data_IF_378032459337
#
_entry.id   IF_378032459337
#
_cell.length_a   1.000
_cell.length_b   1.000
_cell.length_c   1.000
_cell.angle_alpha   90.00
_cell.angle_beta   90.00
_cell.angle_gamma   90.00
#
_symmetry.space_group_name_H-M   'P 1'
#
loop_
_entity.id
_entity.type
_entity.pdbx_description
1 polymer ?
#
# COMPACT_ATOMS: atom_id res chain seq x y z
N UNK A 1 -25.87 -4.17 -38.81
CA UNK A 1 -25.08 -4.21 -38.01
C UNK A 1 -25.52 -3.37 -36.71
N UNK A 2 -25.63 -4.17 -35.42
CA UNK A 2 -25.94 -3.70 -34.46
C UNK A 2 -24.61 -3.55 -33.50
N UNK A 3 -24.40 -2.63 -32.44
CA UNK A 3 -23.54 -2.51 -31.90
C UNK A 3 -23.29 -3.52 -30.50
N UNK A 4 -22.52 -4.41 -30.79
CA UNK A 4 -22.01 -4.99 -29.52
C UNK A 4 -21.46 -4.06 -28.84
N UNK A 5 -21.87 -3.79 -27.19
CA UNK A 5 -21.28 -3.17 -26.12
C UNK A 5 -22.19 -3.00 -25.43
N UNK A 6 -22.18 -4.34 -24.13
CA UNK A 6 -22.89 -4.26 -22.93
C UNK A 6 -22.53 -5.34 -21.70
N UNK A 7 -21.19 -5.93 -21.81
CA UNK A 7 -20.90 -6.40 -21.10
C UNK A 7 -19.53 -6.62 -20.47
N UNK A 8 -19.58 -4.84 -19.16
CA UNK A 8 -18.23 -5.69 -18.40
C UNK A 8 -18.19 -5.09 -16.63
N UNK A 9 -20.08 -5.13 -16.42
CA UNK A 9 -19.63 -5.65 -14.87
C UNK A 9 -20.27 -7.17 -14.77
N UNK A 10 -18.83 -7.87 -14.60
CA UNK A 10 -18.48 -9.37 -14.28
C UNK A 10 -18.97 -9.36 -12.79
N UNK A 11 -20.48 -9.51 -12.51
CA UNK A 11 -21.37 -10.26 -11.70
C UNK A 11 -21.15 -11.75 -11.90
N UNK A 12 -20.15 -12.32 -11.25
CA UNK A 12 -19.79 -13.50 -11.43
C UNK A 12 -21.27 -14.81 -10.69
N UNK A 13 -22.09 -14.71 -11.37
CA UNK A 13 -22.90 -15.71 -10.60
C UNK A 13 -22.58 -17.08 -11.01
N UNK A 14 -21.70 -18.15 -10.09
CA UNK A 14 -21.65 -19.07 -9.86
C UNK A 14 -22.64 -19.98 -9.74
N UNK A 15 -23.10 -20.08 -10.58
CA UNK A 15 -24.43 -21.36 -10.58
C UNK A 15 -23.58 -22.72 -11.11
N UNK A 16 -23.78 -23.51 -10.12
CA UNK A 16 -23.36 -24.42 -10.15
C UNK A 16 -24.05 -25.69 -11.02
N UNK A 17 -23.38 -25.44 -12.36
CA UNK A 17 -23.96 -26.29 -13.51
C UNK A 17 -24.53 -27.80 -13.20
N UNK A 18 -24.76 -28.11 -12.31
CA UNK A 18 -25.32 -29.74 -11.85
C UNK A 18 -26.77 -29.93 -11.47
N UNK A 19 -27.44 -30.05 -12.53
CA UNK A 19 -28.97 -30.60 -12.75
C UNK A 19 -29.80 -30.94 -14.32
N UNK A 20 -29.75 -31.51 -15.04
CA UNK A 20 -30.18 -31.43 -16.34
C UNK A 20 -31.82 -30.44 -15.72
N UNK A 21 -32.29 -29.28 -16.67
CA UNK A 21 -33.63 -28.92 -16.46
C UNK A 21 -34.47 -28.78 -17.98
N UNK A 22 -35.12 -29.35 -17.59
CA UNK A 22 -36.24 -29.35 -19.33
C UNK A 22 -36.54 -27.94 -19.55
N UNK A 23 -36.73 -27.16 -20.71
CA UNK A 23 -37.27 -25.91 -21.17
C UNK A 23 -38.83 -26.14 -20.73
N UNK A 24 -38.73 -24.51 -19.61
CA UNK A 24 -40.21 -24.67 -19.10
C UNK A 24 -40.39 -24.56 -17.68
N UNK A 25 -39.27 -25.61 -16.75
CA UNK A 25 -39.66 -25.10 -15.17
C UNK A 25 -38.84 -24.44 -14.80
N UNK A 26 -39.26 -23.57 -13.95
CA UNK A 26 -38.76 -22.68 -13.40
C UNK A 26 -38.57 -23.07 -12.14
N UNK A 27 -37.48 -22.85 -11.47
CA UNK A 27 -36.70 -23.55 -10.25
C UNK A 27 -36.89 -22.06 -9.18
N UNK A 28 -37.25 -21.96 -8.12
CA UNK A 28 -38.04 -21.43 -6.87
C UNK A 28 -36.05 -21.06 -6.48
N UNK A 29 -36.03 -20.09 -6.63
CA UNK A 29 -35.00 -19.44 -5.92
C UNK A 29 -34.88 -19.81 -4.32
N UNK A 30 -34.33 -20.76 -4.07
CA UNK A 30 -34.00 -21.10 -2.91
C UNK A 30 -33.12 -20.39 -2.42
N UNK A 31 -33.77 -19.16 -1.41
CA UNK A 31 -33.45 -18.22 -0.69
C UNK A 31 -31.98 -18.82 0.01
N UNK A 32 -32.45 -20.12 0.54
CA UNK A 32 -31.22 -20.61 1.65
C UNK A 32 -29.37 -21.51 0.81
N UNK A 33 -30.03 -21.16 -0.23
CA UNK A 33 -28.93 -21.93 -1.32
C UNK A 33 -27.97 -20.60 -1.77
N UNK A 34 -28.79 -19.41 -2.38
CA UNK A 34 -27.87 -18.60 -3.24
C UNK A 34 -27.50 -17.26 -2.55
N UNK A 35 -26.02 -17.45 -2.13
CA UNK A 35 -24.88 -16.55 -1.50
C UNK A 35 -24.91 -15.75 -2.71
N UNK A 36 -25.52 -14.38 -2.67
CA UNK A 36 -24.81 -12.96 -3.02
C UNK A 36 -23.59 -12.60 -1.98
N UNK A 37 -22.64 -12.98 -2.85
CA UNK A 37 -21.20 -12.30 -2.06
C UNK A 37 -20.97 -10.96 -2.80
N UNK A 38 -21.15 -10.00 -1.70
CA UNK A 38 -20.38 -8.88 -2.01
C UNK A 38 -19.31 -8.25 -2.05
N UNK A 39 -18.23 -8.39 -3.04
CA UNK A 39 -17.09 -8.10 -3.27
C UNK A 39 -17.01 -6.84 -2.95
N UNK A 40 -16.09 -6.68 -2.03
CA UNK A 40 -15.49 -5.07 -1.51
C UNK A 40 -14.10 -5.12 -1.77
N UNK A 41 -13.71 -4.16 -3.13
CA UNK A 41 -12.53 -4.16 -3.54
C UNK A 41 -11.99 -2.77 -2.89
N UNK A 42 -10.88 -3.26 -1.41
CA UNK A 42 -10.62 -2.27 -0.57
C UNK A 42 -9.09 -2.70 -0.32
N UNK A 43 -8.09 -2.00 0.47
CA UNK A 43 -7.60 -2.59 1.78
C UNK A 43 -6.76 -0.91 2.11
N UNK A 44 -5.82 -0.96 3.31
CA UNK A 44 -5.22 -0.11 3.74
C UNK A 44 -4.24 -0.21 3.18
N UNK A 45 -3.71 1.01 2.77
CA UNK A 45 -2.41 1.39 2.23
C UNK A 45 -1.64 2.31 2.37
N UNK A 46 0.11 2.14 3.07
CA UNK A 46 1.09 1.86 4.13
C UNK A 46 1.52 3.45 3.25
N UNK A 47 2.22 4.32 4.02
CA UNK A 47 2.38 5.51 3.37
C UNK A 47 4.11 5.22 3.47
N UNK A 48 4.32 6.06 2.41
CA UNK A 48 5.94 6.47 1.87
C UNK A 48 6.51 7.22 1.85
N UNK A 49 7.63 7.26 1.33
CA UNK A 49 8.55 8.61 0.86
C UNK A 49 9.48 8.30 0.24
N UNK A 50 10.31 9.19 -0.39
CA UNK A 50 11.20 8.55 -1.19
C UNK A 50 12.40 10.08 -0.61
N UNK A 51 13.72 9.40 -0.40
CA UNK A 51 15.17 10.47 -0.30
C UNK A 51 15.77 10.35 -1.30
N UNK A 52 15.87 11.24 -2.39
CA UNK A 52 17.02 11.64 -3.38
C UNK A 52 18.47 12.35 -2.71
N UNK A 53 19.36 10.93 -3.41
CA UNK A 53 20.61 11.92 -3.20
C UNK A 53 21.36 12.26 -5.11
N UNK A 54 21.18 13.43 -5.18
CA UNK A 54 21.96 13.88 -6.73
C UNK A 54 23.41 13.87 -6.26
N UNK A 55 23.84 14.07 -4.90
CA UNK A 55 25.74 14.39 -4.78
C UNK A 55 25.71 13.02 -3.40
N UNK A 56 26.89 12.56 -4.05
CA UNK A 56 27.53 11.85 -1.97
C UNK A 56 27.05 12.71 -0.96
N UNK A 57 27.18 12.21 0.06
CA UNK A 57 27.34 12.78 1.84
C UNK A 57 28.28 13.07 2.23
N UNK A 58 28.55 14.06 2.95
CA UNK A 58 29.77 14.47 3.96
C UNK A 58 29.10 13.92 5.17
N UNK A 59 30.66 13.73 5.72
CA UNK A 59 31.09 13.74 7.22
C UNK A 59 29.94 14.63 7.85
N UNK A 60 28.97 13.81 9.00
CA UNK A 60 28.35 14.55 10.29
C UNK A 60 26.82 15.02 9.64
N UNK A 61 26.81 14.83 8.02
CA UNK A 61 25.11 15.11 7.73
C UNK A 61 24.67 14.31 8.70
N UNK A 62 22.84 14.07 8.54
CA UNK A 62 22.18 14.19 8.65
C UNK A 62 20.61 13.40 8.08
N UNK A 63 20.25 12.29 8.27
CA UNK A 63 18.57 12.30 7.67
C UNK A 63 17.76 11.62 8.78
N UNK A 64 16.51 12.11 9.45
CA UNK A 64 15.86 11.60 10.28
C UNK A 64 14.43 11.29 9.82
N UNK A 65 14.18 9.98 10.45
CA UNK A 65 12.90 9.65 9.82
C UNK A 65 12.27 8.87 11.46
N UNK A 66 10.64 9.60 11.67
CA UNK A 66 10.35 9.14 13.17
C UNK A 66 11.71 10.14 14.58
N UNK A 67 11.87 9.45 14.86
CA UNK A 67 12.47 9.56 16.35
C UNK A 67 14.57 9.15 15.97
N UNK A 68 14.27 8.51 14.98
CA UNK A 68 16.06 7.95 14.50
C UNK A 68 16.36 9.53 13.52
N UNK A 69 17.94 10.07 14.35
CA UNK A 69 18.63 11.03 13.46
C UNK A 69 19.74 9.83 13.17
N UNK A 70 20.12 9.30 12.09
CA UNK A 70 20.82 8.84 11.29
C UNK A 70 22.07 9.43 10.91
N UNK A 71 23.35 9.23 11.22
CA UNK A 71 24.48 10.21 10.74
C UNK A 71 25.40 9.65 10.21
N UNK A 72 25.88 10.44 9.14
CA UNK A 72 26.57 10.03 8.31
C UNK A 72 27.94 10.11 8.67
N UNK A 73 28.70 8.93 8.72
CA UNK A 73 30.75 8.98 9.23
C UNK A 73 31.21 8.40 8.53
N UNK A 74 32.35 9.06 8.07
CA UNK A 74 33.76 9.00 7.30
C UNK A 74 34.62 7.76 8.52
N UNK A 75 34.32 7.44 9.80
CA UNK A 75 34.66 5.96 10.31
C UNK A 75 33.51 6.00 11.48
N UNK A 76 33.12 5.01 11.53
CA UNK A 76 32.46 4.40 12.87
C UNK A 76 33.00 4.49 13.99
N UNK A 77 32.44 5.04 14.94
CA UNK A 77 32.43 4.76 16.19
C UNK A 77 31.65 3.59 17.32
N UNK A 78 31.25 3.29 16.63
CA UNK A 78 29.93 1.89 17.04
C UNK A 78 28.61 2.47 17.67
N UNK A 79 28.75 4.06 18.02
CA UNK A 79 27.50 4.55 18.30
C UNK A 79 26.12 4.48 17.83
N UNK A 80 25.05 4.53 17.91
CA UNK A 80 23.88 4.05 17.65
C UNK A 80 23.21 4.75 16.85
N UNK A 81 22.93 4.70 15.20
CA UNK A 81 22.43 5.41 14.50
C UNK A 81 23.49 6.34 13.67
N UNK A 82 24.83 5.50 13.93
CA UNK A 82 25.37 6.08 12.61
C UNK A 82 25.71 5.30 11.66
N UNK A 83 25.92 5.26 9.83
CA UNK A 83 25.98 5.13 8.86
C UNK A 83 27.33 5.58 8.45
N UNK A 84 27.96 4.15 7.84
CA UNK A 84 29.06 4.61 7.27
C UNK A 84 28.87 5.36 5.52
N UNK A 85 29.39 6.53 5.15
CA UNK A 85 29.38 6.91 3.76
C UNK A 85 29.96 6.20 2.80
N UNK A 86 29.62 6.33 1.95
CA UNK A 86 30.43 5.22 0.57
C UNK A 86 30.90 6.27 -0.11
N UNK A 87 31.85 5.72 -1.10
CA UNK A 87 32.26 6.75 -1.85
C UNK A 87 31.46 7.12 -3.15
N UNK A 88 29.91 6.84 -3.30
CA UNK A 88 29.30 7.42 -4.31
C UNK A 88 27.64 7.56 -3.58
N UNK A 89 26.78 8.14 -3.81
CA UNK A 89 25.67 8.09 -3.26
C UNK A 89 25.26 7.05 -2.75
N UNK A 90 25.05 5.98 -4.38
CA UNK A 90 24.20 4.61 -4.25
C UNK A 90 24.50 3.94 -2.84
N UNK A 91 26.21 4.39 -2.30
CA UNK A 91 26.93 3.02 -1.77
C UNK A 91 26.80 3.91 -0.51
N UNK A 92 26.39 5.21 -0.04
CA UNK A 92 25.67 5.99 1.01
C UNK A 92 24.92 5.48 1.12
N UNK A 93 23.56 5.29 0.33
CA UNK A 93 21.85 4.95 0.47
C UNK A 93 21.82 3.91 1.17
N UNK A 94 22.66 2.46 0.20
CA UNK A 94 22.72 0.82 0.69
C UNK A 94 23.13 0.63 2.23
N UNK A 95 24.05 1.76 2.69
CA UNK A 95 24.02 2.10 4.17
C UNK A 95 22.86 2.50 4.74
N UNK A 96 22.38 3.42 4.49
CA UNK A 96 21.36 4.23 5.58
C UNK A 96 20.44 2.74 5.04
N UNK A 97 19.57 2.12 4.24
CA UNK A 97 18.93 0.96 4.25
C UNK A 97 19.85 0.17 4.83
N UNK A 98 20.46 -0.41 4.72
CA UNK A 98 21.35 -1.76 5.76
C UNK A 98 20.74 -1.07 7.26
N UNK A 99 21.31 -0.03 7.82
CA UNK A 99 21.33 0.45 9.03
C UNK A 99 19.40 1.22 9.45
N UNK A 100 18.79 1.20 8.49
CA UNK A 100 17.06 1.26 8.94
C UNK A 100 16.32 0.04 9.35
N UNK A 101 16.66 -0.81 8.21
CA UNK A 101 16.19 -2.57 8.55
C UNK A 101 16.62 -3.49 9.27
N UNK A 102 18.15 -2.84 9.97
CA UNK A 102 18.46 -3.46 10.61
C UNK A 102 19.44 -4.95 10.06
N UNK A 103 19.82 -4.45 8.94
CA UNK A 103 20.62 -5.60 7.99
C UNK A 103 21.61 -6.67 8.72
N UNK A 104 21.96 -8.10 8.78
CA UNK A 104 22.52 -8.54 9.38
C UNK A 104 24.25 -8.11 9.08
N UNK A 105 24.72 -7.98 10.31
CA UNK A 105 26.52 -7.55 10.19
C UNK A 105 27.39 -8.08 9.15
N UNK A 106 27.57 -6.99 8.28
CA UNK A 106 28.36 -7.58 7.07
C UNK A 106 29.81 -6.69 7.09
N UNK A 107 31.00 -7.60 6.93
CA UNK A 107 32.28 -6.80 7.15
C UNK A 107 32.18 -6.13 5.67
N UNK A 108 32.97 -4.62 5.51
CA UNK A 108 33.29 -3.97 6.53
C UNK A 108 31.68 -3.14 6.97
N UNK A 109 31.72 -3.27 8.09
CA UNK A 109 30.31 -2.38 9.09
C UNK A 109 30.11 -1.78 8.15
N UNK A 110 28.55 -1.73 7.90
CA UNK A 110 27.86 0.02 7.16
C UNK A 110 27.42 0.70 8.52
N UNK A 111 27.23 0.32 9.39
CA UNK A 111 26.75 1.25 10.55
C UNK A 111 26.93 0.66 11.81
N UNK A 112 26.90 1.82 12.52
CA UNK A 112 26.95 1.54 14.28
C UNK A 112 26.63 0.17 14.60
N UNK A 113 27.13 -0.12 15.61
CA UNK A 113 27.23 -1.51 16.54
C UNK A 113 26.11 -1.24 16.87
N UNK A 114 26.07 -0.22 18.35
CA UNK A 114 24.59 -0.11 19.06
C UNK A 114 23.35 0.20 18.37
N UNK A 115 23.10 0.18 17.11
CA UNK A 115 22.03 1.07 16.32
C UNK A 115 21.11 0.09 16.38
N UNK A 116 19.45 0.19 16.61
CA UNK A 116 18.44 -0.42 16.64
C UNK A 116 17.64 -0.59 15.29
N UNK A 117 17.27 -1.66 15.06
CA UNK A 117 16.15 -1.68 13.53
C UNK A 117 15.11 -0.45 14.16
N UNK A 118 14.33 0.32 12.72
CA UNK A 118 13.71 1.29 12.94
C UNK A 118 12.13 0.37 13.20
N UNK A 119 11.75 0.45 14.04
CA UNK A 119 10.52 -0.32 14.22
C UNK A 119 9.44 0.26 13.12
N UNK A 120 9.47 1.68 12.81
CA UNK A 120 8.33 2.68 12.26
C UNK A 120 8.42 2.45 11.00
N UNK A 121 9.62 2.25 10.13
CA UNK A 121 9.35 1.86 8.68
C UNK A 121 10.57 1.42 8.07
N UNK A 122 10.69 0.38 7.21
CA UNK A 122 11.52 -0.09 5.92
C UNK A 122 12.18 0.59 4.96
N UNK A 123 13.04 0.12 4.71
CA UNK A 123 13.50 0.93 3.40
C UNK A 123 14.43 0.11 2.12
N UNK A 124 14.20 0.21 0.87
CA UNK A 124 14.37 -0.53 -0.41
C UNK A 124 15.03 0.78 -1.03
N UNK A 125 16.22 0.18 -2.10
CA UNK A 125 16.73 0.79 -2.96
C UNK A 125 15.58 1.47 -3.64
N UNK A 126 15.45 2.68 -4.46
CA UNK A 126 14.53 3.06 -5.33
C UNK A 126 15.17 3.37 -6.50
N UNK A 127 14.52 3.88 -7.70
CA UNK A 127 15.38 3.98 -9.01
C UNK A 127 16.36 5.25 -8.79
N UNK A 128 17.79 4.48 -9.31
CA UNK A 128 18.76 5.66 -9.44
C UNK A 128 19.26 5.46 -8.19
N UNK A 129 19.91 7.35 -7.70
CA UNK A 129 20.44 7.45 -6.17
C UNK A 129 19.30 8.06 -5.80
N UNK A 130 18.20 7.19 -5.38
CA UNK A 130 16.90 6.92 -4.46
C UNK A 130 16.83 5.98 -3.59
N UNK A 131 16.11 6.02 -2.32
CA UNK A 131 15.90 5.43 -1.27
C UNK A 131 13.82 5.55 -1.05
N UNK A 132 13.53 4.37 -1.40
CA UNK A 132 12.16 4.55 -0.83
C UNK A 132 11.78 3.77 0.61
N UNK A 133 10.96 4.79 1.15
CA UNK A 133 10.42 4.47 2.63
C UNK A 133 9.39 3.94 2.73
N UNK A 134 9.38 2.73 3.38
CA UNK A 134 7.62 2.58 3.62
C UNK A 134 7.06 2.67 5.18
N UNK A 135 6.41 2.63 5.40
CA UNK A 135 5.80 2.41 7.06
C UNK A 135 5.68 0.91 6.98
N UNK A 136 5.80 0.45 8.39
CA UNK A 136 5.64 -0.52 8.35
C UNK A 136 3.85 -1.64 8.75
N UNK A 137 3.14 -0.52 9.15
CA UNK A 137 1.79 -0.36 9.32
C UNK A 137 0.94 0.53 7.98
N UNK A 138 0.00 -0.72 7.80
CA UNK A 138 -0.95 0.22 6.89
C UNK A 138 -1.97 1.65 7.67
N UNK A 139 -2.28 2.43 6.70
CA UNK A 139 -3.65 3.02 7.86
C UNK A 139 -2.75 4.30 7.72
N UNK A 140 -3.60 5.52 8.13
CA UNK A 140 -3.17 6.96 8.14
C UNK A 140 -2.13 7.11 9.32
N UNK A 141 -1.86 6.69 10.10
CA UNK A 141 -1.17 6.86 11.12
C UNK A 141 0.37 6.82 10.65
N UNK A 142 0.53 6.81 9.28
CA UNK A 142 2.07 6.45 9.30
C UNK A 142 2.43 7.96 8.17
N UNK A 143 1.37 8.56 8.07
CA UNK A 143 1.46 9.81 7.53
C UNK A 143 2.19 11.37 8.53
N UNK A 144 1.66 10.68 9.50
CA UNK A 144 2.35 11.66 10.72
C UNK A 144 3.88 11.15 11.60
N UNK A 145 4.66 10.43 10.50
CA UNK A 145 6.08 9.82 10.52
C UNK A 145 6.69 11.03 9.90
N UNK A 146 7.62 11.94 11.03
CA UNK A 146 8.28 13.30 9.76
C UNK A 146 9.70 12.98 9.22
N UNK A 147 10.29 13.32 8.40
CA UNK A 147 11.44 12.99 7.48
C UNK A 147 12.00 14.64 7.15
N UNK A 148 13.12 14.45 7.81
CA UNK A 148 13.97 15.84 7.77
C UNK A 148 15.52 15.31 7.47
N UNK A 149 16.48 16.58 6.85
CA UNK A 149 17.60 16.08 6.80
C UNK A 149 18.60 17.48 6.91
N UNK A 150 19.71 17.16 7.14
CA UNK A 150 20.92 18.31 7.21
C UNK A 150 21.67 17.95 5.80
N UNK A 151 21.27 17.13 4.69
CA UNK A 151 22.16 17.32 3.45
C UNK A 151 22.72 18.42 2.47
N UNK A 152 23.81 19.13 2.36
CA UNK A 152 24.21 20.21 2.13
C UNK A 152 24.40 20.07 0.09
N UNK A 153 24.64 18.67 -0.37
CA UNK A 153 24.68 18.97 -1.92
C UNK A 153 23.25 18.85 -2.35
N UNK A 154 23.05 19.63 -3.60
CA UNK A 154 21.79 20.03 -4.20
C UNK A 154 21.20 19.16 -4.45
N UNK A 155 20.07 19.28 -4.39
CA UNK A 155 19.07 18.37 -4.94
C UNK A 155 19.17 17.02 -3.94
N UNK A 156 19.84 16.69 -3.04
CA UNK A 156 20.13 16.03 -1.94
C UNK A 156 18.23 16.29 -1.14
N UNK A 157 17.72 15.44 -0.79
CA UNK A 157 16.55 15.90 -0.19
C UNK A 157 15.52 14.65 0.18
N UNK A 158 14.62 15.19 1.19
CA UNK A 158 13.24 14.13 0.83
C UNK A 158 12.11 15.07 0.13
N UNK A 159 10.93 13.80 -0.48
CA UNK A 159 10.17 14.87 -1.37
C UNK A 159 9.44 15.01 -0.48
N UNK A 160 9.40 15.39 0.91
CA UNK A 160 8.47 16.04 1.97
C UNK A 160 8.64 16.32 3.18
N UNK A 161 8.02 16.77 4.13
CA UNK A 161 8.48 16.77 4.95
C UNK A 161 7.77 15.61 6.41
N UNK A 162 6.94 14.58 5.71
CA UNK A 162 6.42 13.33 6.52
C UNK A 162 6.14 12.45 5.37
N UNK A 163 6.46 11.26 5.64
CA UNK A 163 5.42 10.31 4.95
C UNK A 163 4.29 10.23 4.37
N UNK A 164 3.49 9.90 2.85
CA UNK A 164 2.16 10.22 2.61
C UNK A 164 1.65 9.31 2.33
N UNK A 165 0.40 8.78 1.69
CA UNK A 165 -0.07 8.15 0.70
C UNK A 165 -0.69 7.01 1.85
N UNK A 166 -0.35 7.19 2.81
CA UNK A 166 -1.49 6.18 4.35
C UNK A 166 -2.46 6.74 4.12
N UNK A 167 -3.77 5.58 4.03
CA UNK A 167 -5.16 5.39 3.74
C UNK A 167 -5.56 4.59 5.05
N UNK A 168 -6.56 4.43 5.44
CA UNK A 168 -6.98 3.71 6.46
C UNK A 168 -8.62 3.23 5.11
N UNK A 169 -9.09 2.08 5.10
CA UNK A 169 -10.19 0.95 4.20
C UNK A 169 -11.41 1.83 5.03
N UNK A 170 -12.15 2.76 4.63
CA UNK A 170 -13.40 3.07 4.79
C UNK A 170 -14.35 2.01 3.95
N UNK A 171 -14.29 0.94 4.43
CA UNK A 171 -15.26 -0.07 4.37
C UNK A 171 -17.22 0.65 4.34
N UNK A 172 -17.24 1.34 3.83
CA UNK A 172 -18.70 2.17 4.02
C UNK A 172 -19.89 0.67 3.06
N UNK A 173 -19.96 -0.23 4.17
CA UNK A 173 -21.38 -0.67 3.69
C UNK A 173 -22.71 -0.06 3.37
N UNK A 174 -22.59 1.15 2.33
CA UNK A 174 -23.67 1.28 1.87
C UNK A 174 -24.78 1.18 0.96
N UNK A 175 -24.44 -0.71 1.32
CA UNK A 175 -25.51 -1.93 0.50
C UNK A 175 -26.67 -1.89 1.47
N UNK A 176 -26.31 -1.61 2.62
CA UNK A 176 -27.64 -2.22 3.66
C UNK A 176 -28.19 -0.91 3.68
N UNK A 177 -27.96 0.51 3.61
CA UNK A 177 -29.28 1.05 3.70
C UNK A 177 -29.83 0.88 2.52
N UNK A 178 -29.16 0.85 0.96
CA UNK A 178 -29.98 0.65 -0.03
C UNK A 178 -30.88 -0.51 -0.20
N UNK A 179 -31.24 -1.85 0.34
CA UNK A 179 -31.43 -2.65 0.97
C UNK A 179 -32.87 -2.41 2.23
N UNK A 180 -32.84 -1.11 2.95
CA UNK A 180 -34.08 -0.78 3.63
C UNK A 180 -34.90 -0.16 3.00
N UNK A 181 -34.16 0.54 1.50
CA UNK A 181 -35.21 1.59 0.90
C UNK A 181 -35.09 0.45 -0.37
N UNK A 182 -35.25 -0.29 -0.71
CA UNK A 182 -35.53 -1.34 -1.44
C UNK A 182 -36.51 -2.03 -0.76
N UNK A 183 -37.79 -1.89 -0.45
CA UNK A 183 -38.57 -2.79 0.32
C UNK A 183 -38.50 -4.13 -0.79
N UNK A 184 -38.07 -4.84 0.38
CA UNK A 184 -38.91 -6.55 -0.08
C UNK A 184 -39.23 -6.90 -1.26
N UNK A 185 -40.59 -5.75 -1.40
CA UNK A 185 -41.65 -6.39 -2.42
C UNK A 185 -41.35 -5.72 -4.05
N UNK A 186 -40.17 -5.36 -4.08
CA UNK A 186 -39.48 -4.39 -5.75
C UNK A 186 -38.87 -5.16 -6.03
N UNK A 187 -38.08 -6.64 -5.83
CA UNK A 187 -37.49 -7.63 -6.42
C UNK A 187 -38.45 -8.50 -6.98
N UNK A 188 -39.81 -8.76 -6.50
CA UNK A 188 -40.87 -9.13 -6.59
C UNK A 188 -41.41 -9.21 -8.32
N UNK A 189 -41.06 -7.82 -8.45
CA UNK A 189 -41.55 -7.24 -10.26
C UNK A 189 -41.12 -6.63 -11.03
N UNK A 190 -40.05 -7.58 -11.76
CA UNK A 190 -40.02 -7.38 -12.88
C UNK A 190 -41.05 -7.75 -13.63
N UNK A 191 -42.02 -7.16 -14.18
CA UNK A 191 -43.29 -7.32 -15.39
C UNK A 191 -42.42 -7.79 -16.52
N UNK A 192 -41.93 -8.97 -16.58
CA UNK A 192 -41.77 -9.52 -18.14
C UNK A 192 -42.66 -9.41 -19.41
N UNK A 193 -43.41 -8.46 -19.58
CA UNK A 193 -44.67 -8.15 -20.51
C UNK A 193 -45.19 -9.35 -21.29
N UNK A 194 -45.88 -10.25 -20.72
CA UNK A 194 -46.39 -11.35 -21.60
C UNK A 194 -47.63 -10.87 -22.05
N UNK A 195 -47.52 -10.16 -23.52
CA UNK A 195 -48.30 -9.82 -23.97
C UNK A 195 -49.38 -10.94 -24.35
N UNK A 196 -50.71 -10.33 -23.84
CA UNK A 196 -52.16 -11.34 -24.26
C UNK A 196 -52.22 -11.33 -25.41
N UNK A 197 -51.79 -12.77 -26.17
CA UNK A 197 -52.58 -13.07 -26.85
C UNK A 197 -54.03 -13.66 -27.42
N UNK A 198 -55.06 -13.04 -27.32
CA UNK A 198 -56.17 -13.34 -27.73
C UNK A 198 -56.25 -13.39 -29.55
#
# INVERSE_FOLDING_TARGET
MLPTDRIRNKAIVLHDARQGIADGEYMPFDQAADVCVLQIDGGDAFAAQTLTLALNVDDGETVKIGNHVYTYKDVLTGAADEVLKGATASLSLDALIAVINKAAAVVPALYGAATKENVWVSAVAGVGDTMDVTCRWAGTSGNAIPTTETLLGVGNQWGAATLAGGTDFVGTIDFLASLNDLEFGAIAAFPIDGGSKV
#
